data_IF_985925696913
#
_entry.id   IF_985925696913
#
_cell.length_a   1.000
_cell.length_b   1.000
_cell.length_c   1.000
_cell.angle_alpha   90.00
_cell.angle_beta   90.00
_cell.angle_gamma   90.00
#
_symmetry.space_group_name_H-M   'P 1'
#
loop_
_entity.id
_entity.type
_entity.pdbx_description
1 polymer ?
#
# COMPACT_ATOMS: atom_id res chain seq x y z
N UNK A 1 -36.14 11.98 2.46
CA UNK A 1 -35.82 10.19 3.29
C UNK A 1 -34.62 9.93 3.18
N UNK A 2 -33.92 9.60 3.77
CA UNK A 2 -33.20 9.20 3.58
C UNK A 2 -32.65 7.67 3.50
N UNK A 3 -32.47 6.88 2.64
CA UNK A 3 -32.57 5.26 2.79
C UNK A 3 -32.06 5.01 3.57
N UNK A 4 -32.48 3.46 4.26
CA UNK A 4 -32.15 3.66 6.17
C UNK A 4 -30.77 2.76 5.27
N UNK A 5 -29.15 2.87 5.82
CA UNK A 5 -28.64 2.49 5.86
C UNK A 5 -28.32 0.61 5.85
N UNK A 6 -29.24 0.34 6.27
CA UNK A 6 -29.08 -1.38 5.74
C UNK A 6 -29.33 -2.08 4.52
N UNK A 7 -30.19 -1.32 4.21
CA UNK A 7 -31.15 -1.38 3.02
C UNK A 7 -29.92 -1.26 1.75
N UNK A 8 -29.32 -0.09 1.75
CA UNK A 8 -28.15 0.72 0.95
C UNK A 8 -27.00 -0.47 0.86
N UNK A 9 -26.48 -0.84 1.95
CA UNK A 9 -25.32 -1.99 2.54
C UNK A 9 -25.50 -3.57 1.74
N UNK A 10 -27.34 -4.06 1.86
CA UNK A 10 -27.86 -5.18 1.15
C UNK A 10 -27.26 -4.89 0.10
N UNK A 11 -28.07 -3.59 -0.72
CA UNK A 11 -28.13 -3.82 -2.37
C UNK A 11 -26.41 -3.49 -2.92
N UNK A 12 -25.66 -2.83 -2.07
CA UNK A 12 -23.98 -2.97 -2.98
C UNK A 12 -23.33 -4.22 -2.35
N UNK A 13 -24.13 -5.23 -1.69
CA UNK A 13 -23.27 -6.81 -1.35
C UNK A 13 -24.00 -7.20 -2.48
N UNK A 14 -25.27 -6.97 -2.71
CA UNK A 14 -25.78 -7.88 -4.13
C UNK A 14 -25.03 -7.27 -5.58
N UNK A 15 -24.85 -6.19 -5.88
CA UNK A 15 -24.21 -5.55 -6.98
C UNK A 15 -22.81 -6.03 -7.14
N UNK A 16 -21.63 -5.96 -6.01
CA UNK A 16 -20.42 -6.07 -5.78
C UNK A 16 -20.19 -7.40 -4.80
N UNK A 17 -20.73 -8.32 -5.12
CA UNK A 17 -20.75 -9.99 -4.53
C UNK A 17 -18.92 -10.39 -4.51
N UNK A 18 -18.38 -9.91 -5.29
CA UNK A 18 -16.74 -9.86 -5.16
C UNK A 18 -15.95 -8.83 -4.66
N UNK A 19 -16.29 -7.66 -4.18
CA UNK A 19 -16.15 -6.80 -3.72
C UNK A 19 -14.53 -6.81 -3.03
N UNK A 20 -13.36 -6.22 -3.58
CA UNK A 20 -12.17 -7.02 -3.11
C UNK A 20 -10.92 -5.78 -3.31
N UNK A 21 -9.74 -5.37 -2.32
CA UNK A 21 -8.89 -4.49 -2.96
C UNK A 21 -8.67 -4.26 -4.15
N UNK A 22 -8.89 -3.01 -4.75
CA UNK A 22 -8.55 -2.87 -6.15
C UNK A 22 -6.67 -3.02 -5.99
N UNK A 23 -6.07 -2.69 -5.16
CA UNK A 23 -4.76 -3.03 -4.93
C UNK A 23 -4.01 -4.50 -5.02
N UNK A 24 -3.11 -4.92 -5.85
CA UNK A 24 -2.41 -6.07 -5.68
C UNK A 24 -1.35 -6.18 -5.00
N UNK A 25 -1.29 -7.27 -4.38
CA UNK A 25 -0.56 -7.45 -3.22
C UNK A 25 -0.93 -9.26 -3.00
N UNK A 26 0.52 -9.97 -2.50
CA UNK A 26 0.52 -11.25 -1.85
C UNK A 26 0.58 -11.75 -0.48
N UNK A 27 1.02 -10.65 0.41
CA UNK A 27 1.18 -10.34 1.65
C UNK A 27 1.06 -9.33 2.35
N UNK A 28 0.78 -9.42 3.94
CA UNK A 28 0.61 -8.53 4.25
C UNK A 28 1.34 -7.51 4.46
N UNK A 29 2.61 -7.93 4.72
CA UNK A 29 3.86 -6.50 4.27
C UNK A 29 3.74 -5.74 3.05
N UNK A 30 3.50 -6.40 1.73
CA UNK A 30 2.75 -5.97 0.50
C UNK A 30 1.81 -5.47 0.37
N UNK A 31 0.62 -5.70 1.14
CA UNK A 31 -0.79 -4.87 1.52
C UNK A 31 -0.68 -3.12 2.42
N UNK A 32 0.15 -3.89 3.35
CA UNK A 32 0.65 -2.25 4.02
C UNK A 32 1.29 -1.56 3.67
N UNK A 33 2.62 -1.57 2.31
CA UNK A 33 3.38 -0.89 1.93
C UNK A 33 2.32 -0.49 0.74
N UNK A 34 1.17 -0.95 0.12
CA UNK A 34 0.53 -0.45 -0.97
C UNK A 34 -0.18 0.44 -0.29
N UNK A 35 -1.12 0.27 0.63
CA UNK A 35 -2.31 1.35 1.21
C UNK A 35 -1.03 2.71 1.77
N UNK A 36 0.10 2.40 2.34
CA UNK A 36 0.63 3.49 2.15
C UNK A 36 1.03 4.32 1.25
N UNK A 37 1.49 4.13 0.08
CA UNK A 37 1.65 4.30 -1.73
C UNK A 37 0.28 5.07 -2.20
N UNK A 38 -0.75 4.24 -1.48
CA UNK A 38 -2.26 4.70 -2.06
C UNK A 38 -3.02 5.99 -1.41
N UNK A 39 -2.31 6.93 -0.83
CA UNK A 39 -2.96 7.87 0.08
C UNK A 39 -2.84 9.04 -1.10
N UNK A 40 -3.97 9.57 -1.84
CA UNK A 40 -3.64 10.42 -2.38
C UNK A 40 -3.43 10.01 -3.83
N UNK A 41 -3.11 8.80 -4.20
CA UNK A 41 -2.76 8.43 -5.66
C UNK A 41 -3.81 7.01 -5.79
N UNK A 42 -4.14 6.76 -7.09
CA UNK A 42 -4.65 5.62 -7.94
C UNK A 42 -4.18 4.65 -7.24
N UNK A 43 -4.77 3.72 -7.43
CA UNK A 43 -4.83 1.97 -7.12
C UNK A 43 -4.19 1.80 -8.58
N UNK A 44 -4.90 1.88 -9.60
CA UNK A 44 -4.24 1.71 -11.02
C UNK A 44 -1.98 2.58 -10.90
N UNK A 45 -2.12 3.32 -10.81
CA UNK A 45 -0.59 3.94 -10.26
C UNK A 45 0.27 3.17 -9.23
N UNK A 46 -0.46 3.13 -8.15
CA UNK A 46 -0.03 2.07 -6.88
C UNK A 46 0.51 0.82 -7.92
N UNK A 47 -0.02 -0.21 -8.21
CA UNK A 47 -0.19 -1.48 -9.07
C UNK A 47 1.17 -1.29 -9.80
N UNK A 48 0.87 -0.09 -10.64
CA UNK A 48 2.40 0.13 -11.88
C UNK A 48 3.27 -0.22 -11.01
N UNK A 49 3.35 0.87 -9.68
CA UNK A 49 4.91 0.75 -8.96
C UNK A 49 5.12 -0.52 -8.56
N UNK A 50 4.51 -1.02 -7.67
CA UNK A 50 4.05 -2.32 -6.94
C UNK A 50 4.86 -3.62 -7.67
N UNK A 51 4.27 -3.48 -8.80
CA UNK A 51 4.38 -4.61 -9.80
C UNK A 51 6.37 -4.95 -10.50
N UNK A 52 6.93 -3.86 -10.11
CA UNK A 52 8.34 -3.55 -9.72
C UNK A 52 9.64 -3.76 -8.25
N UNK A 53 8.48 -2.80 -7.47
CA UNK A 53 8.91 -2.60 -6.38
C UNK A 53 9.10 -3.91 -5.23
N UNK A 54 7.76 -4.83 -5.29
CA UNK A 54 7.46 -6.03 -4.90
C UNK A 54 8.87 -7.16 -5.19
N UNK A 55 9.68 -7.38 -6.24
CA UNK A 55 10.45 -7.90 -7.08
C UNK A 55 11.33 -7.68 -6.15
N UNK A 56 11.93 -6.46 -5.87
CA UNK A 56 13.07 -5.61 -5.32
C UNK A 56 13.13 -5.30 -4.05
N UNK A 57 11.99 -5.35 -3.29
CA UNK A 57 12.06 -5.35 -1.95
C UNK A 57 10.79 -6.38 -1.23
N UNK A 58 11.63 -7.38 -0.50
CA UNK A 58 10.57 -8.46 -0.72
C UNK A 58 10.32 -8.83 1.15
N UNK A 59 11.26 -8.01 2.07
CA UNK A 59 10.50 -7.85 3.31
C UNK A 59 11.32 -6.87 4.18
N UNK A 60 10.86 -6.92 5.45
CA UNK A 60 10.37 -5.25 6.10
C UNK A 60 11.90 -4.89 6.28
N UNK A 61 13.15 -5.65 6.50
CA UNK A 61 14.62 -5.34 6.44
C UNK A 61 15.13 -4.37 4.87
N UNK A 62 14.18 -4.69 3.93
CA UNK A 62 14.66 -4.45 2.79
C UNK A 62 14.02 -3.06 2.62
N UNK A 63 13.02 -2.42 3.02
CA UNK A 63 12.39 -1.24 2.83
C UNK A 63 13.11 -0.46 3.86
N UNK A 64 13.58 -1.10 5.33
CA UNK A 64 14.38 -0.47 6.22
C UNK A 64 15.78 0.08 6.22
N UNK A 65 16.61 -0.66 5.54
CA UNK A 65 17.77 -0.59 4.88
C UNK A 65 17.99 0.58 3.51
N UNK A 66 16.82 0.19 2.84
CA UNK A 66 17.11 0.40 1.67
C UNK A 66 17.73 2.16 1.55
N UNK A 67 18.77 2.61 0.37
CA UNK A 67 19.04 3.89 0.35
C UNK A 67 18.19 4.82 0.10
N UNK A 68 17.84 6.06 0.57
CA UNK A 68 16.55 6.96 0.62
C UNK A 68 16.53 7.38 -0.98
N UNK A 69 17.49 7.92 -1.28
CA UNK A 69 17.76 8.74 -2.73
C UNK A 69 17.09 7.20 -3.60
N UNK A 70 17.45 6.09 -3.43
CA UNK A 70 17.22 4.92 -4.46
C UNK A 70 15.48 5.05 -4.36
N UNK A 71 15.47 4.10 -3.18
CA UNK A 71 13.95 4.02 -2.88
C UNK A 71 13.19 5.19 -3.08
N UNK A 72 13.26 6.41 -2.98
CA UNK A 72 12.42 7.91 -3.11
C UNK A 72 12.09 7.78 -4.97
N UNK A 73 13.87 7.61 -6.14
CA UNK A 73 13.69 7.16 -6.79
C UNK A 73 12.09 5.82 -7.86
N UNK A 74 12.97 4.95 -6.93
CA UNK A 74 11.82 4.04 -7.37
C UNK A 74 9.94 4.12 -7.00
N UNK A 75 9.68 5.29 -6.44
CA UNK A 75 8.73 5.47 -6.39
C UNK A 75 8.04 6.85 -6.41
N UNK A 76 8.90 7.41 -7.67
CA UNK A 76 9.24 8.68 -7.60
C UNK A 76 7.50 9.12 -8.53
N UNK A 77 7.09 8.03 -9.19
CA UNK A 77 5.81 8.39 -10.09
C UNK A 77 4.46 8.20 -9.23
N UNK A 78 4.68 8.09 -7.69
CA UNK A 78 3.74 8.23 -6.58
C UNK A 78 3.62 9.49 -5.99
N UNK A 79 2.67 10.59 -6.20
CA UNK A 79 2.13 11.79 -5.34
C UNK A 79 2.69 11.61 -3.96
N UNK A 80 3.39 12.29 -3.26
CA UNK A 80 4.24 12.77 -2.09
C UNK A 80 4.89 11.89 -1.88
N UNK A 81 6.12 11.51 -2.91
CA UNK A 81 6.91 10.09 -2.46
C UNK A 81 7.83 10.27 -2.14
N UNK A 82 8.41 11.96 -1.60
CA UNK A 82 9.73 11.93 -0.79
C UNK A 82 9.06 11.60 1.07
N UNK A 83 7.70 11.85 1.23
CA UNK A 83 7.38 12.04 2.85
C UNK A 83 6.74 9.96 2.61
N UNK A 84 6.51 9.64 1.78
CA UNK A 84 5.87 8.11 1.57
C UNK A 84 7.47 7.28 2.17
N UNK A 85 8.43 7.53 1.20
CA UNK A 85 9.56 7.04 1.22
C UNK A 85 9.99 7.32 2.46
N UNK A 86 10.32 8.02 3.27
CA UNK A 86 10.29 8.26 4.87
C UNK A 86 9.17 7.06 5.90
N UNK A 87 8.24 7.46 5.67
CA UNK A 87 7.24 6.38 5.92
C UNK A 87 7.32 5.65 6.12
N UNK A 88 7.58 4.64 4.74
CA UNK A 88 7.92 3.38 4.80
C UNK A 88 9.68 2.93 4.94
N UNK A 89 10.34 3.71 5.46
CA UNK A 89 11.07 3.35 5.73
C UNK A 89 11.07 3.01 7.42
N UNK A 90 10.34 4.16 7.88
CA UNK A 90 10.52 3.89 9.11
C UNK A 90 9.27 3.15 10.09
N UNK A 91 8.27 2.28 8.96
CA UNK A 91 7.75 1.52 8.96
C UNK A 91 8.31 0.34 8.83
N UNK A 92 9.51 0.19 7.95
CA UNK A 92 10.33 -0.91 8.40
C UNK A 92 11.09 -1.36 9.16
N UNK A 93 11.27 -0.22 10.24
CA UNK A 93 12.47 -0.41 11.29
C UNK A 93 11.60 -0.58 12.01
N UNK A 94 10.09 -0.34 12.38
CA UNK A 94 9.34 -0.25 13.31
C UNK A 94 9.23 -1.89 13.47
N UNK A 95 8.70 -2.65 12.24
CA UNK A 95 8.56 -3.94 12.22
C UNK A 95 9.84 -4.57 12.94
N UNK A 96 10.81 -4.52 12.30
CA UNK A 96 12.22 -5.09 13.00
C UNK A 96 12.31 -4.55 14.04
N UNK A 97 11.99 -3.76 14.87
CA UNK A 97 12.34 -3.23 16.62
C UNK A 97 11.27 -3.81 17.06
N UNK A 98 9.99 -3.63 17.05
CA UNK A 98 8.97 -4.13 17.69
C UNK A 98 7.93 -5.07 17.17
N UNK A 99 8.10 -6.08 16.53
CA UNK A 99 6.82 -6.72 15.47
C UNK A 99 7.93 -7.87 15.48
N UNK A 100 8.77 -8.21 15.17
CA UNK A 100 10.06 -9.27 14.76
C UNK A 100 10.11 -9.22 13.23
N UNK A 101 10.06 -8.39 12.55
CA UNK A 101 10.25 -8.79 11.11
C UNK A 101 9.12 -8.81 10.19
#
# INVERSE_FOLDING_TARGET
>A
MAAPVGKILAQLRRLYPKAKSALDFKTPLQALIAAILAAQCTDARVNQVTATLFKKYRKAEDFARAPLAEFQNDIRSVNFYRNKARSIQACGRMLLERFGG
#
